data_IF_101159893336
#
_entry.id   IF_101159893336
#
_cell.length_a   1.000
_cell.length_b   1.000
_cell.length_c   1.000
_cell.angle_alpha   90.00
_cell.angle_beta   90.00
_cell.angle_gamma   90.00
#
_symmetry.space_group_name_H-M   'P 1'
#
loop_
_entity.id
_entity.type
_entity.pdbx_description
1 polymer ?
#
# COMPACT_ATOMS: atom_id res chain seq x y z
N UNK A 1 28.59 -2.50 15.45
CA UNK A 1 29.01 -2.22 13.56
C UNK A 1 27.82 -1.81 13.14
N UNK A 2 28.15 -0.63 12.57
CA UNK A 2 27.42 0.58 12.02
C UNK A 2 26.86 0.34 10.29
N UNK A 3 26.51 -1.03 9.83
CA UNK A 3 26.36 -1.60 8.81
C UNK A 3 25.35 -2.81 9.13
N UNK A 4 24.67 -3.19 9.75
CA UNK A 4 23.29 -4.10 9.48
C UNK A 4 22.41 -3.87 9.64
N UNK A 5 22.22 -3.66 8.37
CA UNK A 5 21.22 -2.98 7.80
C UNK A 5 19.80 -3.57 7.63
N UNK A 6 20.00 -5.01 8.12
CA UNK A 6 18.61 -5.99 7.97
C UNK A 6 18.57 -6.16 6.67
N UNK A 7 17.43 -7.30 6.51
CA UNK A 7 17.06 -6.95 4.75
C UNK A 7 15.38 -6.32 4.49
N UNK A 8 15.50 -5.87 3.14
CA UNK A 8 14.79 -5.19 3.13
C UNK A 8 13.65 -4.99 3.46
N UNK A 9 12.70 -3.55 3.36
CA UNK A 9 13.45 -2.40 3.13
C UNK A 9 14.49 -1.70 3.68
N UNK A 10 15.80 -1.23 3.66
CA UNK A 10 16.88 -0.80 4.16
C UNK A 10 16.49 0.62 4.97
N UNK A 11 15.46 0.75 5.93
CA UNK A 11 14.99 2.28 6.20
C UNK A 11 14.38 3.05 5.31
N UNK A 12 12.76 2.79 5.93
CA UNK A 12 11.99 3.59 4.82
C UNK A 12 11.53 5.51 6.37
N UNK A 13 11.31 5.71 5.64
CA UNK A 13 11.07 7.08 6.48
C UNK A 13 9.51 7.37 6.91
N UNK A 14 9.59 7.14 7.83
CA UNK A 14 8.10 7.18 8.15
C UNK A 14 7.39 8.43 7.42
N UNK A 15 6.24 8.40 6.99
CA UNK A 15 5.04 8.99 6.03
C UNK A 15 3.81 8.57 5.16
N UNK A 16 3.29 9.76 4.92
CA UNK A 16 1.82 9.08 4.48
C UNK A 16 1.31 9.70 3.50
N UNK A 17 1.07 9.54 2.08
CA UNK A 17 0.26 10.46 1.00
C UNK A 17 -1.40 10.10 0.86
N UNK A 18 -1.81 10.58 0.68
CA UNK A 18 -3.36 10.55 0.30
C UNK A 18 -3.39 10.16 -1.46
N UNK A 19 -3.48 8.80 -1.35
CA UNK A 19 -3.85 8.48 -3.10
C UNK A 19 -4.97 8.91 -3.41
N UNK A 20 -5.16 9.07 -5.10
CA UNK A 20 -6.53 9.33 -6.03
C UNK A 20 -6.27 9.14 -7.25
N UNK A 21 -7.22 8.16 -7.47
CA UNK A 21 -6.74 7.82 -9.39
C UNK A 21 -7.59 7.60 -9.75
N UNK A 22 -8.09 7.95 -10.94
CA UNK A 22 -9.33 7.66 -11.92
C UNK A 22 -9.01 5.73 -12.29
N UNK A 23 -10.35 5.33 -11.49
CA UNK A 23 -10.53 3.94 -12.40
C UNK A 23 -11.77 3.79 -13.21
N UNK A 24 -11.32 2.67 -13.52
CA UNK A 24 -12.81 1.83 -14.85
C UNK A 24 -14.08 1.92 -13.56
N UNK A 25 -15.39 1.71 -14.57
CA UNK A 25 -16.49 1.46 -13.15
C UNK A 25 -16.13 -0.30 -12.44
N UNK A 26 -16.72 -0.59 -11.61
CA UNK A 26 -16.82 -1.58 -10.90
C UNK A 26 -16.41 -1.93 -8.95
N UNK A 27 -16.07 -2.93 -8.62
CA UNK A 27 -15.50 -3.55 -7.26
C UNK A 27 -13.64 -2.94 -7.38
N UNK A 28 -12.91 -2.02 -6.76
CA UNK A 28 -12.15 -2.73 -6.41
C UNK A 28 -11.38 -2.50 -4.90
N UNK A 29 -10.29 -3.22 -4.74
CA UNK A 29 -9.76 -3.51 -3.54
C UNK A 29 -8.25 -2.99 -3.77
N UNK A 30 -7.87 -2.06 -2.64
CA UNK A 30 -6.55 -1.61 -2.40
C UNK A 30 -5.47 -2.78 -1.33
N UNK A 31 -4.37 -3.69 -2.09
CA UNK A 31 -3.44 -4.53 -1.52
C UNK A 31 -2.05 -3.76 -0.97
N UNK A 32 -1.79 -3.97 0.82
CA UNK A 32 -0.33 -4.00 0.44
C UNK A 32 0.46 -4.84 0.34
N UNK A 33 1.10 -4.70 -0.27
CA UNK A 33 2.48 -6.08 -0.51
C UNK A 33 3.30 -6.07 0.31
N UNK A 34 4.10 -7.41 0.11
CA UNK A 34 5.33 -7.80 0.64
C UNK A 34 6.49 -7.70 -0.15
N UNK A 35 7.76 -7.59 0.02
CA UNK A 35 8.74 -7.43 -1.27
C UNK A 35 8.57 -8.12 -2.38
N UNK A 36 8.53 -9.76 -2.07
CA UNK A 36 8.32 -10.30 -2.81
C UNK A 36 6.57 -10.50 -3.62
N UNK A 37 6.19 -9.31 -3.74
CA UNK A 37 4.45 -9.05 -4.30
C UNK A 37 3.53 -10.06 -4.12
N UNK A 38 3.66 -10.80 -2.96
CA UNK A 38 2.81 -11.29 -2.09
C UNK A 38 1.27 -10.36 -1.49
N UNK A 39 0.32 -10.59 -1.55
CA UNK A 39 -1.04 -9.73 -0.72
C UNK A 39 -0.54 -9.84 0.82
N UNK A 40 -0.44 -8.74 1.42
CA UNK A 40 -0.58 -8.53 3.11
C UNK A 40 -1.32 -8.61 4.12
N UNK A 41 -2.15 -7.44 3.14
CA UNK A 41 -3.68 -6.75 3.28
C UNK A 41 -4.49 -5.91 3.15
N UNK A 42 -5.75 -5.92 3.37
CA UNK A 42 -6.58 -4.52 2.41
C UNK A 42 -6.35 -3.20 3.42
N UNK A 43 -6.12 -2.25 2.37
CA UNK A 43 -5.92 -1.16 2.63
C UNK A 43 -7.44 -0.68 2.36
N UNK A 44 -7.92 0.63 3.58
CA UNK A 44 -9.33 0.74 3.21
C UNK A 44 -9.00 1.99 2.04
N UNK A 45 -9.99 1.64 1.26
CA UNK A 45 -10.17 2.35 0.14
C UNK A 45 -11.50 2.49 -0.21
N UNK A 46 -11.62 3.93 -0.56
CA UNK A 46 -13.28 4.28 -1.51
C UNK A 46 -13.23 4.37 -2.64
N UNK A 47 -14.52 4.44 -3.86
CA UNK A 47 -14.53 4.73 -4.95
C UNK A 47 -15.86 5.20 -5.01
N UNK A 48 -15.51 6.68 -5.40
CA UNK A 48 -16.24 8.09 -5.63
C UNK A 48 -16.07 8.38 -7.10
N UNK A 49 -17.50 8.41 -7.87
CA UNK A 49 -17.54 9.19 -9.31
C UNK A 49 -16.46 8.60 -9.88
N UNK A 50 -15.99 7.31 -10.11
CA UNK A 50 -14.91 6.49 -11.11
C UNK A 50 -13.33 7.27 -10.46
N UNK A 51 -13.22 7.50 -9.22
CA UNK A 51 -11.85 7.72 -8.52
C UNK A 51 -12.01 6.50 -7.44
N UNK A 52 -10.67 6.27 -7.28
CA UNK A 52 -10.45 5.29 -6.31
C UNK A 52 -9.40 6.08 -5.25
N UNK A 53 -9.90 6.14 -3.69
CA UNK A 53 -8.90 6.76 -2.84
C UNK A 53 -8.64 5.87 -1.62
N UNK A 54 -7.58 6.29 -1.13
CA UNK A 54 -6.80 5.34 -0.21
C UNK A 54 -5.99 6.37 0.56
N UNK A 55 -5.19 6.12 1.68
CA UNK A 55 -3.91 6.24 2.42
C UNK A 55 -2.86 5.36 2.36
N UNK A 56 -1.46 5.66 1.55
CA UNK A 56 -0.50 5.25 1.92
C UNK A 56 0.10 5.46 3.20
N UNK A 57 0.66 4.62 3.98
CA UNK A 57 1.10 4.74 5.14
C UNK A 57 2.25 3.77 5.22
N UNK A 58 3.45 4.77 5.45
CA UNK A 58 4.51 3.53 5.93
C UNK A 58 4.53 2.71 7.21
N UNK A 59 3.73 3.05 8.08
CA UNK A 59 3.32 2.89 9.35
C UNK A 59 1.92 2.10 9.82
N UNK A 60 1.82 1.43 8.45
CA UNK A 60 0.21 1.26 8.49
C UNK A 60 0.22 -0.31 9.01
N UNK A 61 1.55 -1.35 9.26
CA UNK A 61 1.78 -2.24 10.39
C UNK A 61 3.15 -2.17 11.24
N UNK A 62 2.72 -2.05 12.49
CA UNK A 62 3.56 -1.97 13.03
C UNK A 62 4.84 -2.61 13.49
N UNK A 63 4.77 -3.70 12.72
CA UNK A 63 5.53 -5.36 12.54
C UNK A 63 6.73 -4.51 11.11
N UNK A 64 6.09 -4.08 10.16
CA UNK A 64 6.88 -3.73 9.09
C UNK A 64 6.49 -2.57 8.20
N UNK A 65 7.08 -2.26 7.34
CA UNK A 65 6.97 -1.07 6.29
C UNK A 65 6.52 -1.45 5.35
N UNK A 66 5.52 -0.78 5.33
CA UNK A 66 4.28 -0.73 3.77
C UNK A 66 4.84 0.12 3.21
N UNK A 67 4.90 0.38 1.95
CA UNK A 67 5.45 0.86 0.26
C UNK A 67 5.10 0.25 -0.85
N UNK A 68 4.59 -0.64 -1.07
CA UNK A 68 4.16 -1.64 -2.09
C UNK A 68 2.59 -1.78 -2.24
N UNK A 69 2.24 -1.66 -2.89
CA UNK A 69 0.27 -1.42 -3.25
C UNK A 69 0.06 -2.01 -4.65
N UNK A 70 -1.08 -2.62 -4.55
CA UNK A 70 -1.81 -2.87 -5.63
C UNK A 70 -2.95 -2.91 -5.69
N UNK A 71 -3.73 -2.75 -7.07
CA UNK A 71 -5.29 -1.94 -7.21
C UNK A 71 -5.75 -3.03 -8.13
N UNK A 72 -6.64 -3.93 -7.57
CA UNK A 72 -7.51 -5.01 -8.47
C UNK A 72 -8.83 -4.80 -8.45
N UNK A 73 -9.66 -4.78 -9.72
CA UNK A 73 -10.55 -4.71 -9.86
C UNK A 73 -11.73 -5.84 -9.62
N UNK A 74 -12.50 -6.43 -8.76
CA UNK A 74 -12.92 -7.51 -8.73
C UNK A 74 -13.81 -7.67 -9.57
N UNK A 75 -14.08 -8.81 -10.21
CA UNK A 75 -15.14 -9.44 -11.00
C UNK A 75 -16.37 -9.44 -11.06
#
# INVERSE_FOLDING_TARGET
MLLDWGRLPHLMRNGRAACRLRVADGDWTVYALNADGSHRFVVPSAVEKGRLSFEAKVDADPTAASYLYELVRNH
#
